data_IF_953071574560
#
_entry.id   IF_953071574560
#
_cell.length_a   1.000
_cell.length_b   1.000
_cell.length_c   1.000
_cell.angle_alpha   90.00
_cell.angle_beta   90.00
_cell.angle_gamma   90.00
#
_symmetry.space_group_name_H-M   'P 1'
#
loop_
_entity.id
_entity.type
_entity.pdbx_description
1 polymer ?
#
# COMPACT_ATOMS: atom_id res chain seq x y z
N UNK A 1 0.88 -13.45 -8.77
CA UNK A 1 1.97 -13.31 -7.90
C UNK A 1 1.79 -11.53 -7.28
N UNK A 2 1.95 -11.51 -6.80
CA UNK A 2 1.96 -10.13 -5.60
C UNK A 2 2.84 -9.30 -4.76
N UNK A 3 3.61 -8.31 -5.88
CA UNK A 3 4.84 -8.20 -5.45
C UNK A 3 4.63 -6.06 -4.78
N UNK A 4 5.40 -6.47 -3.24
CA UNK A 4 4.67 -4.98 -2.53
C UNK A 4 6.61 -4.16 -3.36
N UNK A 5 5.79 -3.10 -3.16
CA UNK A 5 6.97 -2.09 -3.51
C UNK A 5 7.26 -1.36 -2.13
N UNK A 6 7.55 -1.52 -1.36
CA UNK A 6 7.89 -0.60 -0.03
C UNK A 6 9.00 0.37 0.42
N UNK A 7 9.16 0.82 1.64
CA UNK A 7 10.10 1.72 2.34
C UNK A 7 10.52 2.18 3.86
N UNK A 8 11.77 2.39 4.53
CA UNK A 8 11.26 2.78 5.66
C UNK A 8 10.95 4.37 5.76
N UNK A 9 10.85 4.87 4.47
CA UNK A 9 10.68 6.30 4.68
C UNK A 9 9.66 6.76 3.56
N UNK A 10 9.20 8.36 3.26
CA UNK A 10 8.65 8.62 2.03
C UNK A 10 9.90 9.17 1.15
N UNK A 11 9.98 9.30 0.10
CA UNK A 11 11.02 9.98 -1.13
C UNK A 11 12.19 9.48 -1.78
N UNK A 12 11.78 8.02 -1.54
CA UNK A 12 13.10 6.91 -1.83
C UNK A 12 12.51 6.89 -3.24
N UNK A 13 11.72 7.10 -4.04
CA UNK A 13 11.23 6.63 -5.13
C UNK A 13 10.75 5.40 -5.40
N UNK A 14 9.87 4.98 -4.68
CA UNK A 14 9.04 4.13 -4.75
C UNK A 14 7.72 4.05 -5.73
N UNK A 15 7.35 5.27 -5.96
CA UNK A 15 6.10 5.25 -7.13
C UNK A 15 6.94 5.25 -8.53
N UNK A 16 7.95 6.11 -8.32
CA UNK A 16 8.76 5.91 -9.57
C UNK A 16 9.15 4.72 -10.05
N UNK A 17 9.62 3.85 -8.89
CA UNK A 17 10.14 2.29 -9.82
C UNK A 17 8.78 1.65 -9.92
N UNK A 18 7.93 1.71 -9.05
CA UNK A 18 6.18 0.92 -9.35
C UNK A 18 5.46 1.40 -10.61
N UNK A 19 4.97 2.10 -10.78
CA UNK A 19 4.91 3.27 -12.01
C UNK A 19 5.79 2.46 -13.35
N UNK A 20 6.92 2.90 -13.40
CA UNK A 20 7.93 2.47 -14.49
C UNK A 20 8.06 0.88 -14.39
N UNK A 21 8.26 0.21 -13.89
CA UNK A 21 8.17 -1.34 -13.50
C UNK A 21 6.72 -1.63 -14.20
N UNK A 22 5.58 -1.58 -13.48
CA UNK A 22 4.36 -2.12 -13.86
C UNK A 22 4.23 -1.43 -15.45
N UNK A 23 4.63 -0.44 -15.90
CA UNK A 23 4.77 0.22 -17.40
C UNK A 23 5.65 -0.71 -18.39
N UNK A 24 6.36 -0.74 -17.74
CA UNK A 24 7.71 -1.81 -18.32
C UNK A 24 7.08 -3.14 -18.85
N UNK A 25 6.71 -4.23 -17.87
CA UNK A 25 6.11 -5.17 -18.16
C UNK A 25 4.45 -5.10 -18.75
N UNK A 26 4.07 -3.98 -18.69
CA UNK A 26 2.46 -3.93 -19.53
C UNK A 26 3.15 -3.82 -21.02
N UNK A 27 4.20 -3.96 -21.73
CA UNK A 27 4.77 -4.03 -23.50
C UNK A 27 4.48 -4.94 -23.45
N UNK A 28 4.28 -6.25 -22.96
CA UNK A 28 4.84 -7.70 -22.80
C UNK A 28 3.76 -8.58 -22.42
N UNK A 29 3.73 -7.92 -21.24
CA UNK A 29 1.97 -9.26 -20.20
C UNK A 29 1.21 -8.41 -19.57
N UNK A 30 0.34 -8.94 -19.00
CA UNK A 30 -1.00 -8.66 -18.23
C UNK A 30 -0.33 -7.95 -17.15
N UNK A 31 -0.60 -6.47 -16.45
CA UNK A 31 -0.18 -6.28 -15.15
C UNK A 31 -1.12 -5.87 -14.43
N UNK A 32 -1.03 -5.83 -13.01
CA UNK A 32 -1.84 -4.82 -12.16
C UNK A 32 -1.33 -3.82 -11.51
N UNK A 33 -1.14 -2.37 -11.66
CA UNK A 33 -0.75 -1.67 -10.89
C UNK A 33 -1.79 -0.67 -9.78
N UNK A 34 -1.18 -1.03 -8.42
CA UNK A 34 -1.98 -0.32 -7.56
C UNK A 34 -1.55 -0.13 -7.00
N UNK A 35 -1.62 1.36 -6.29
CA UNK A 35 -1.72 2.40 -5.69
C UNK A 35 -2.39 2.12 -4.02
N UNK A 36 -1.63 1.79 -2.87
CA UNK A 36 -2.44 1.28 -2.18
C UNK A 36 -1.78 2.98 -0.48
N UNK A 37 -0.57 3.66 -1.17
CA UNK A 37 -0.91 5.15 -0.79
C UNK A 37 -2.00 5.92 -0.50
N UNK A 38 -3.54 5.70 -0.08
CA UNK A 38 -4.67 5.34 -0.11
C UNK A 38 -4.89 7.28 0.14
N UNK A 39 -3.98 7.84 1.58
CA UNK A 39 -3.94 9.45 1.59
C UNK A 39 -3.26 10.08 0.48
N UNK A 40 -2.30 9.50 -0.22
CA UNK A 40 -1.76 10.36 -0.92
C UNK A 40 -1.52 9.46 -2.74
N UNK A 41 -2.26 9.56 -3.18
CA UNK A 41 -1.66 8.21 -4.24
C UNK A 41 -1.23 9.31 -5.21
N UNK A 42 -0.19 8.54 -5.91
CA UNK A 42 0.96 9.60 -6.91
C UNK A 42 1.35 8.77 -7.77
N UNK A 43 0.90 7.44 -8.25
CA UNK A 43 0.68 6.52 -9.20
C UNK A 43 0.01 7.09 -10.75
N UNK A 44 -0.93 7.80 -10.28
CA UNK A 44 -1.81 8.48 -11.63
C UNK A 44 -1.47 9.46 -12.17
N UNK A 45 -0.51 10.33 -11.36
CA UNK A 45 0.49 11.19 -12.06
C UNK A 45 0.96 10.51 -13.46
N UNK A 46 1.74 9.76 -13.29
CA UNK A 46 2.31 8.66 -14.72
C UNK A 46 2.03 7.94 -15.30
N UNK A 47 0.74 7.45 -14.66
CA UNK A 47 -0.47 6.52 -15.44
C UNK A 47 -1.58 6.93 -16.41
N UNK A 48 -1.15 7.40 -17.89
CA UNK A 48 -1.93 8.10 -18.45
C UNK A 48 -3.10 6.44 -18.65
N UNK A 49 -4.28 6.40 -18.81
CA UNK A 49 -4.98 5.26 -18.72
C UNK A 49 -6.59 5.76 -18.59
N UNK A 50 -7.51 5.18 -19.51
CA UNK A 50 -8.96 5.63 -19.27
C UNK A 50 -9.70 4.57 -18.30
N UNK A 51 -10.48 5.41 -16.99
CA UNK A 51 -11.16 5.18 -16.17
C UNK A 51 -12.36 4.20 -16.61
N UNK A 52 -12.92 2.88 -16.44
CA UNK A 52 -13.24 2.29 -16.58
C UNK A 52 -14.51 2.15 -15.59
N UNK A 53 -14.24 1.76 -13.68
CA UNK A 53 -15.35 2.01 -12.59
C UNK A 53 -14.62 2.81 -11.62
N UNK A 54 -15.75 3.55 -11.17
CA UNK A 54 -15.55 4.22 -10.07
C UNK A 54 -16.11 3.52 -8.69
N UNK A 55 -16.04 3.45 -7.49
CA UNK A 55 -17.19 2.77 -6.40
C UNK A 55 -16.59 3.61 -5.26
N UNK A 56 -17.62 4.00 -4.39
CA UNK A 56 -17.52 4.92 -3.30
C UNK A 56 -17.44 3.91 -2.47
N UNK A 57 -16.17 3.88 -1.53
CA UNK A 57 -15.93 3.08 -0.21
C UNK A 57 -16.90 3.57 0.78
N UNK A 58 -17.10 2.58 1.77
CA UNK A 58 -17.90 3.18 3.15
C UNK A 58 -17.11 2.71 4.26
N UNK A 59 -17.19 2.95 5.46
CA UNK A 59 -16.84 2.32 6.59
C UNK A 59 -17.86 2.36 7.42
N UNK A 60 -18.55 1.42 8.27
CA UNK A 60 -19.83 0.67 8.93
C UNK A 60 -19.57 1.33 10.59
N UNK A 61 -20.79 2.13 10.63
CA UNK A 61 -20.28 3.31 12.42
C UNK A 61 -21.69 3.01 12.83
N UNK A 62 -21.79 1.89 13.92
CA UNK A 62 -22.67 2.40 14.84
C UNK A 62 -23.30 3.17 14.86
N UNK A 63 -24.84 3.34 14.87
CA UNK A 63 -25.75 4.54 15.16
C UNK A 63 -26.41 4.11 16.37
N UNK A 64 -26.55 4.98 17.84
CA UNK A 64 -26.92 4.39 19.05
C UNK A 64 -28.31 5.52 19.04
N UNK A 65 -29.43 4.30 19.50
CA UNK A 65 -31.16 4.21 19.48
C UNK A 65 -31.06 4.36 20.97
N UNK A 66 -31.27 5.25 21.12
CA UNK A 66 -32.15 5.61 22.68
C UNK A 66 -33.44 4.60 23.25
N UNK A 67 -34.09 4.67 22.13
CA UNK A 67 -35.87 3.58 22.15
C UNK A 67 -35.43 2.84 22.73
N UNK A 68 -34.21 2.08 21.70
CA UNK A 68 -33.95 0.42 22.09
C UNK A 68 -33.21 0.36 22.85
N UNK A 69 -32.30 1.11 23.48
CA UNK A 69 -30.88 0.94 24.33
C UNK A 69 -31.02 0.67 26.18
N UNK A 70 -31.17 -0.40 26.47
CA UNK A 70 -30.98 -0.99 28.01
C UNK A 70 -30.24 -0.18 28.76
N UNK A 71 -29.03 0.54 28.38
CA UNK A 71 -27.60 0.98 28.99
C UNK A 71 -27.03 -0.49 29.65
N UNK A 72 -26.99 -0.95 29.20
CA UNK A 72 -26.44 -2.41 29.71
C UNK A 72 -24.52 -2.31 29.58
N UNK A 73 -23.93 -1.42 29.11
CA UNK A 73 -22.82 -0.98 29.03
C UNK A 73 -21.96 -1.93 27.62
N UNK A 74 -22.21 -3.00 27.45
CA UNK A 74 -21.99 -3.99 26.81
C UNK A 74 -20.74 -3.56 25.55
N UNK A 75 -21.62 -2.60 24.79
CA UNK A 75 -20.89 -1.65 23.48
C UNK A 75 -19.63 -0.85 24.41
N UNK A 76 -19.71 -0.66 25.01
CA UNK A 76 -18.74 0.39 25.68
C UNK A 76 -18.00 -0.50 25.92
N UNK A 77 -17.76 -1.72 26.90
CA UNK A 77 -16.82 -2.65 27.39
C UNK A 77 -16.17 -3.46 26.28
N UNK A 78 -16.81 -3.88 25.15
CA UNK A 78 -16.36 -4.25 23.88
C UNK A 78 -15.43 -3.77 23.31
N UNK A 79 -15.50 -2.31 23.12
CA UNK A 79 -14.62 -1.74 22.29
C UNK A 79 -13.36 -1.42 22.58
N UNK A 80 -11.94 -1.92 21.46
CA UNK A 80 -10.87 -2.33 22.12
C UNK A 80 -10.14 -0.31 21.54
N UNK A 81 -11.13 0.09 20.89
CA UNK A 81 -10.64 1.02 20.69
C UNK A 81 -11.33 2.47 20.45
N UNK A 82 -11.82 2.50 21.97
CA UNK A 82 -12.97 3.41 22.70
C UNK A 82 -13.89 4.60 22.11
N UNK A 83 -14.19 3.78 20.86
CA UNK A 83 -14.83 4.38 20.06
C UNK A 83 -16.54 5.23 20.66
N UNK A 84 -16.59 4.25 21.54
CA UNK A 84 -17.79 4.20 21.72
C UNK A 84 -17.74 4.50 23.59
N UNK A 85 -18.42 5.75 24.11
CA UNK A 85 -18.21 6.21 25.19
C UNK A 85 -19.90 5.93 26.06
N UNK A 86 -19.97 5.37 27.49
CA UNK A 86 -21.32 6.00 27.95
C UNK A 86 -21.54 6.57 29.26
N UNK A 87 -22.28 7.64 28.74
CA UNK A 87 -22.61 8.70 30.02
C UNK A 87 -23.31 8.13 30.38
N UNK A 88 -23.79 7.97 31.45
CA UNK A 88 -25.18 7.55 31.97
C UNK A 88 -25.87 6.60 31.51
N UNK A 89 -27.30 6.86 31.11
CA UNK A 89 -28.19 6.22 30.12
C UNK A 89 -27.83 6.37 28.61
N UNK A 90 -26.68 7.24 28.59
CA UNK A 90 -26.33 7.55 27.49
C UNK A 90 -25.46 7.02 26.23
N UNK A 91 -25.24 6.63 25.18
CA UNK A 91 -24.18 6.57 24.67
C UNK A 91 -23.81 7.58 23.44
N UNK A 92 -22.67 7.93 23.44
CA UNK A 92 -21.58 8.26 22.49
C UNK A 92 -20.71 7.45 21.73
N UNK A 93 -21.00 7.65 20.34
CA UNK A 93 -20.28 7.45 18.80
C UNK A 93 -19.34 8.02 18.33
N UNK A 94 -17.50 8.23 18.34
CA UNK A 94 -17.06 8.67 17.77
C UNK A 94 -16.45 7.96 16.62
N UNK A 95 -16.65 8.23 15.26
CA UNK A 95 -16.78 7.60 14.51
C UNK A 95 -15.52 7.48 13.63
N UNK A 96 -14.68 8.19 13.97
CA UNK A 96 -13.34 8.31 13.81
C UNK A 96 -12.15 7.70 14.10
N UNK A 97 -12.81 7.15 15.56
CA UNK A 97 -11.61 5.93 16.12
C UNK A 97 -12.52 4.53 16.13
N UNK A 98 -13.91 4.76 15.47
CA UNK A 98 -15.04 3.10 15.48
C UNK A 98 -13.98 2.65 14.32
N UNK A 99 -13.22 1.38 14.76
CA UNK A 99 -12.81 0.72 13.63
C UNK A 99 -13.73 -0.19 12.59
N UNK A 100 -15.33 -0.15 12.96
CA UNK A 100 -16.32 -1.01 12.05
C UNK A 100 -15.99 -2.45 12.52
N UNK A 101 -15.61 -2.87 13.64
CA UNK A 101 -15.47 -4.05 13.58
C UNK A 101 -16.88 -4.50 13.90
N UNK A 102 -18.32 -4.66 14.11
CA UNK A 102 -19.28 -4.92 14.41
C UNK A 102 -19.58 -5.91 15.91
N UNK A 103 -17.99 -5.73 16.81
CA UNK A 103 -18.35 -6.19 18.36
C UNK A 103 -19.73 -6.07 18.85
N UNK A 104 -19.63 -4.27 18.97
CA UNK A 104 -20.51 -3.44 19.70
C UNK A 104 -22.03 -4.11 19.21
N UNK A 105 -22.06 -3.88 18.05
CA UNK A 105 -23.22 -3.96 17.67
C UNK A 105 -23.83 -5.76 17.69
N UNK A 106 -23.09 -6.42 17.06
CA UNK A 106 -23.19 -8.17 17.55
C UNK A 106 -23.73 -8.32 19.10
N UNK A 107 -22.96 -7.74 19.84
CA UNK A 107 -23.17 -8.35 21.42
C UNK A 107 -23.84 -7.40 22.07
N UNK A 108 -24.82 -6.32 21.57
CA UNK A 108 -25.82 -5.21 22.10
C UNK A 108 -26.95 -6.45 22.20
N UNK A 109 -27.39 -6.71 23.20
CA UNK A 109 -28.65 -7.60 23.65
C UNK A 109 -30.29 -6.85 23.37
N UNK A 110 -30.29 -6.12 22.64
CA UNK A 110 -31.18 -5.06 22.42
C UNK A 110 -31.09 -4.31 21.24
N UNK A 111 -30.06 -4.60 20.00
CA UNK A 111 -29.93 -4.33 18.86
C UNK A 111 -30.07 -2.93 18.78
N UNK A 112 -29.87 -2.18 19.70
CA UNK A 112 -29.52 -0.63 19.94
C UNK A 112 -28.07 0.34 18.88
N UNK A 113 -27.36 -0.43 18.44
CA UNK A 113 -26.46 -0.28 17.53
C UNK A 113 -26.32 -0.52 16.10
N UNK A 114 -27.15 0.02 15.29
CA UNK A 114 -27.29 -0.47 14.23
C UNK A 114 -26.26 -0.04 12.86
N UNK A 115 -25.75 -0.54 12.11
CA UNK A 115 -24.56 -0.39 11.73
C UNK A 115 -25.01 0.51 10.28
N UNK A 116 -24.87 1.47 10.60
CA UNK A 116 -24.50 2.65 9.23
C UNK A 116 -23.41 2.85 8.55
N UNK A 117 -23.47 2.33 6.86
CA UNK A 117 -22.72 3.08 5.97
C UNK A 117 -22.11 4.49 6.13
N UNK A 118 -20.68 4.62 6.42
CA UNK A 118 -20.25 6.18 6.03
C UNK A 118 -19.35 6.24 5.06
N UNK A 119 -19.81 6.95 4.23
CA UNK A 119 -18.74 7.21 3.12
C UNK A 119 -17.09 7.49 3.94
N UNK A 120 -16.24 6.71 3.21
CA UNK A 120 -14.50 7.03 3.50
C UNK A 120 -14.11 7.76 2.37
N UNK A 121 -14.37 7.30 1.58
CA UNK A 121 -13.28 7.33 0.30
C UNK A 121 -14.41 6.71 -1.46
N UNK A 122 -13.24 6.54 -2.31
CA UNK A 122 -13.38 6.00 -3.36
C UNK A 122 -12.31 5.37 -4.11
N UNK A 123 -12.92 4.38 -4.80
CA UNK A 123 -11.88 3.16 -5.71
C UNK A 123 -12.10 3.65 -6.73
N UNK A 124 -11.16 3.65 -7.56
CA UNK A 124 -11.13 4.08 -9.06
C UNK A 124 -10.20 3.11 -9.85
N UNK A 125 -10.80 2.01 -11.25
CA UNK A 125 -9.96 1.48 -11.49
C UNK A 125 -10.18 2.00 -13.43
N UNK A 126 -8.57 1.73 -13.74
CA UNK A 126 -8.42 2.61 -15.08
C UNK A 126 -7.86 1.58 -16.04
N UNK A 127 -7.29 1.45 -17.25
CA UNK A 127 -6.98 0.67 -18.30
C UNK A 127 -6.28 1.08 -19.08
N UNK A 128 -4.93 0.96 -20.15
CA UNK A 128 -4.06 1.17 -20.67
C UNK A 128 -3.69 -0.09 -21.09
N UNK A 129 -3.88 -0.32 -22.43
CA UNK A 129 -3.52 -1.66 -23.20
C UNK A 129 -3.56 -2.68 -22.04
N UNK A 130 -2.05 -3.67 -21.52
CA UNK A 130 -2.37 -4.72 -20.84
C UNK A 130 -2.14 -4.17 -19.52
N UNK A 131 -1.83 -2.91 -19.45
CA UNK A 131 -1.45 -2.77 -17.89
C UNK A 131 -3.53 -2.33 -17.12
N UNK A 132 -3.25 -2.69 -15.89
CA UNK A 132 -4.55 -1.99 -15.43
C UNK A 132 -4.18 -1.57 -13.98
N UNK A 133 -4.37 -0.38 -14.12
CA UNK A 133 -4.18 0.89 -12.86
C UNK A 133 -5.41 0.75 -11.73
N UNK A 134 -5.26 0.54 -10.29
CA UNK A 134 -6.13 0.60 -9.51
C UNK A 134 -5.72 1.55 -8.21
N UNK A 135 -6.72 2.63 -8.07
CA UNK A 135 -6.31 3.80 -6.90
C UNK A 135 -7.18 3.44 -6.46
N UNK A 136 -6.97 4.00 -4.25
CA UNK A 136 -8.13 4.37 -3.83
C UNK A 136 -7.44 6.00 -3.32
N UNK A 137 -8.51 6.20 -2.42
CA UNK A 137 -8.69 7.71 -1.90
C UNK A 137 -9.29 7.52 -0.52
N UNK A 138 -9.08 8.48 0.40
CA UNK A 138 -9.58 8.62 1.48
C UNK A 138 -10.40 10.10 1.20
N UNK A 139 -11.61 10.48 1.34
CA UNK A 139 -12.18 11.37 1.88
C UNK A 139 -11.22 12.59 3.37
N UNK A 140 -11.24 13.88 2.56
CA UNK A 140 -10.22 14.62 3.79
C UNK A 140 -11.02 14.72 5.22
N UNK A 141 -10.20 14.39 6.26
CA UNK A 141 -10.58 14.08 7.37
C UNK A 141 -10.57 12.85 7.99
N UNK A 142 -10.62 11.38 7.11
CA UNK A 142 -11.19 10.13 7.27
C UNK A 142 -9.21 9.88 7.88
N UNK A 143 -9.21 8.92 9.03
CA UNK A 143 -8.14 8.39 9.47
C UNK A 143 -7.88 6.95 9.29
N UNK A 144 -8.29 6.32 8.60
CA UNK A 144 -8.70 4.81 8.44
C UNK A 144 -8.10 4.22 7.03
N UNK A 145 -6.87 4.33 6.83
CA UNK A 145 -6.27 4.03 5.76
C UNK A 145 -6.00 2.28 5.65
N UNK A 146 -5.72 1.91 6.99
CA UNK A 146 -5.91 0.68 6.84
C UNK A 146 -6.58 -0.47 6.09
N UNK A 147 -8.29 0.18 6.55
CA UNK A 147 -9.32 -0.17 6.14
C UNK A 147 -9.55 0.02 4.36
N UNK A 148 -9.37 1.09 4.09
CA UNK A 148 -9.47 1.17 2.79
C UNK A 148 -8.76 0.48 1.87
N UNK A 149 -7.39 0.58 2.11
CA UNK A 149 -6.27 -0.47 1.72
C UNK A 149 -6.90 -2.03 1.67
N UNK A 150 -7.48 -2.61 2.85
CA UNK A 150 -7.99 -4.08 2.53
C UNK A 150 -9.13 -3.69 1.85
N UNK A 151 -9.49 -2.77 1.34
CA UNK A 151 -11.01 -2.82 0.33
C UNK A 151 -10.63 -2.61 -0.62
N UNK A 152 -8.95 -2.93 -1.07
CA UNK A 152 -8.72 -2.57 -2.21
C UNK A 152 -7.96 -3.47 -2.35
N UNK A 153 -7.22 -4.61 -1.66
CA UNK A 153 -6.91 -5.53 -2.26
C UNK A 153 -7.58 -6.63 -2.34
N UNK A 154 -9.16 -6.52 -1.67
CA UNK A 154 -10.02 -7.44 -1.66
C UNK A 154 -10.55 -6.85 -3.14
N UNK A 155 -10.69 -6.06 -3.61
CA UNK A 155 -11.25 -5.67 -5.03
C UNK A 155 -10.25 -6.30 -6.17
N UNK A 156 -8.91 -6.39 -5.62
CA UNK A 156 -7.87 -6.63 -6.95
C UNK A 156 -7.81 -8.46 -6.58
N UNK A 157 -8.24 -9.06 -5.66
CA UNK A 157 -8.38 -10.25 -5.45
C UNK A 157 -9.85 -10.69 -6.20
N UNK A 158 -10.83 -9.92 -6.25
CA UNK A 158 -11.91 -10.77 -6.89
C UNK A 158 -11.69 -10.31 -8.56
N UNK A 159 -11.39 -9.07 -9.10
CA UNK A 159 -11.36 -8.98 -10.39
C UNK A 159 -10.46 -8.98 -10.85
N UNK A 160 -9.31 -9.48 -10.38
CA UNK A 160 -7.97 -10.29 -11.33
C UNK A 160 -7.17 -11.87 -10.55
N UNK A 161 -8.18 -12.68 -10.63
CA UNK A 161 -7.99 -13.65 -9.87
C UNK A 161 -6.87 -14.75 -11.08
N UNK A 162 -5.95 -15.13 -10.31
CA UNK A 162 -5.06 -16.05 -11.12
C UNK A 162 -3.75 -15.77 -11.37
N UNK A 163 -3.08 -15.73 -12.59
CA UNK A 163 -1.67 -15.61 -12.31
C UNK A 163 -1.17 -14.30 -13.39
N UNK A 164 -1.49 -13.24 -12.88
CA UNK A 164 -0.75 -11.66 -13.42
C UNK A 164 -0.33 -11.66 -12.25
N UNK A 165 0.76 -10.47 -12.56
CA UNK A 165 1.96 -9.94 -11.83
C UNK A 165 0.45 -8.80 -11.27
N UNK A 166 0.90 -8.34 -9.92
CA UNK A 166 0.48 -7.66 -9.69
C UNK A 166 1.72 -6.70 -8.31
N UNK A 167 1.90 -5.32 -9.00
CA UNK A 167 2.62 -4.08 -8.20
C UNK A 167 1.89 -3.20 -7.39
N UNK A 168 2.12 -3.52 -5.64
CA UNK A 168 1.43 -2.68 -4.34
C UNK A 168 2.61 -1.66 -4.66
N UNK A 169 2.27 -0.35 -5.26
CA UNK A 169 2.88 0.97 -4.73
C UNK A 169 2.26 1.47 -2.85
N UNK A 170 3.18 0.56 -2.35
CA UNK A 170 3.12 0.63 -0.87
C UNK A 170 3.17 2.26 -0.30
N UNK A 171 1.89 2.40 0.80
CA UNK A 171 2.39 3.59 1.64
C UNK A 171 3.92 3.50 2.15
N UNK A 172 4.78 5.20 2.56
CA UNK A 172 5.92 5.20 3.46
C UNK A 172 5.58 4.78 4.98
N UNK A 173 7.04 4.18 4.76
CA UNK A 173 6.90 3.72 6.80
C UNK A 173 7.60 2.61 7.15
N UNK A 174 6.88 2.15 8.31
CA UNK A 174 6.90 1.00 8.85
C UNK A 174 5.60 1.00 9.72
N UNK A 175 4.55 1.47 9.32
CA UNK A 175 3.11 1.42 10.03
C UNK A 175 2.22 1.10 9.65
N UNK A 176 1.15 0.39 10.60
CA UNK A 176 -0.16 -0.41 10.01
C UNK A 176 -0.36 -0.20 8.68
N UNK A 177 -0.78 1.30 7.78
CA UNK A 177 -1.09 0.74 6.66
C UNK A 177 0.12 0.07 5.66
N UNK A 178 0.99 0.03 5.78
CA UNK A 178 2.23 -0.70 5.39
C UNK A 178 2.18 -2.10 5.44
N UNK A 179 1.92 -2.32 7.16
CA UNK A 179 1.43 -4.12 7.00
C UNK A 179 0.44 -4.06 6.33
N UNK A 180 -0.51 -3.57 6.35
CA UNK A 180 -1.83 -3.58 5.46
C UNK A 180 -1.49 -4.10 4.00
N UNK A 181 -0.59 -2.98 3.33
CA UNK A 181 -0.57 -3.36 1.76
C UNK A 181 0.60 -4.17 1.56
N UNK A 182 1.38 -4.83 2.94
CA UNK A 182 2.62 -5.95 2.71
C UNK A 182 2.24 -7.62 3.10
N UNK A 183 1.18 -7.74 3.90
CA UNK A 183 1.12 -8.40 4.45
C UNK A 183 0.49 -9.56 3.82
N UNK A 184 0.02 -9.33 2.27
CA UNK A 184 -0.49 -10.53 1.47
C UNK A 184 0.26 -10.77 0.30
N UNK A 185 1.30 -9.90 -0.08
CA UNK A 185 2.36 -9.86 -0.92
C UNK A 185 3.37 -11.32 -0.79
N UNK A 186 3.57 -12.09 -1.78
CA UNK A 186 4.64 -12.73 -2.32
C UNK A 186 5.74 -12.38 -2.14
N UNK A 187 6.40 -11.47 -2.09
CA UNK A 187 7.95 -10.88 -2.26
C UNK A 187 7.68 -9.21 -1.90
N UNK A 188 8.42 -8.56 -1.29
CA UNK A 188 8.48 -7.32 -1.05
C UNK A 188 9.64 -6.64 -1.39
N UNK A 189 9.76 -5.66 -2.08
CA UNK A 189 10.76 -4.99 -3.11
C UNK A 189 11.21 -3.62 -2.08
N UNK A 190 12.00 -3.72 -1.04
CA UNK A 190 12.35 -2.84 -0.21
C UNK A 190 13.18 -1.51 -1.31
N UNK A 191 12.53 -0.31 -1.41
CA UNK A 191 13.48 0.86 -1.60
C UNK A 191 14.53 1.65 -1.06
N UNK A 192 15.42 2.18 -1.10
CA UNK A 192 15.94 2.83 -0.17
C UNK A 192 17.41 3.61 -0.97
N UNK A 193 18.03 5.12 -0.18
CA UNK A 193 18.61 5.73 -1.01
C UNK A 193 20.65 5.00 -0.01
N UNK A 194 21.55 5.25 -0.74
CA UNK A 194 22.68 4.78 -0.08
C UNK A 194 23.79 6.08 0.84
N UNK A 195 22.51 6.52 1.52
CA UNK A 195 23.10 7.10 2.57
C UNK A 195 23.00 7.00 3.99
N UNK A 196 23.25 6.99 4.98
CA UNK A 196 22.76 7.28 6.41
C UNK A 196 21.73 6.74 6.91
N UNK A 197 20.86 7.67 6.79
CA UNK A 197 19.19 7.93 7.07
C UNK A 197 18.78 6.78 5.86
N UNK A 198 19.01 6.63 4.72
CA UNK A 198 18.50 5.65 3.71
C UNK A 198 18.94 4.26 4.48
N UNK A 199 19.90 3.64 5.62
CA UNK A 199 20.26 2.52 5.92
C UNK A 199 19.34 2.71 6.84
N UNK A 200 19.36 3.43 7.70
CA UNK A 200 18.87 3.47 9.11
C UNK A 200 17.18 3.42 8.83
N UNK A 201 16.95 3.71 7.82
CA UNK A 201 15.47 3.71 7.29
C UNK A 201 15.15 1.72 6.82
N UNK A 202 16.02 1.77 6.44
CA UNK A 202 16.02 0.11 5.31
C UNK A 202 16.05 -0.61 6.36
N UNK A 203 16.93 -0.48 7.36
CA UNK A 203 17.01 -1.44 9.12
C UNK A 203 15.52 -1.82 9.46
N UNK A 204 14.70 -0.76 9.73
CA UNK A 204 13.46 -0.56 10.35
C UNK A 204 12.18 -1.21 9.75
N UNK A 205 12.72 -0.99 8.06
CA UNK A 205 11.94 -2.02 6.66
C UNK A 205 11.90 -3.12 7.06
N UNK A 206 13.27 -3.82 6.97
CA UNK A 206 13.42 -5.19 6.63
C UNK A 206 13.16 -5.82 8.71
N UNK A 207 13.06 -5.58 9.58
CA UNK A 207 12.83 -6.04 10.82
C UNK A 207 11.12 -5.74 10.50
N UNK A 208 10.59 -4.96 9.93
CA UNK A 208 9.16 -5.48 9.87
C UNK A 208 8.78 -6.30 9.06
N UNK A 209 9.59 -6.31 7.47
CA UNK A 209 8.79 -7.47 6.73
C UNK A 209 9.88 -9.08 7.70
N UNK A 210 10.64 -8.89 8.29
CA UNK A 210 11.31 -10.26 9.50
C UNK A 210 10.09 -11.00 10.04
N UNK A 211 9.57 -9.72 11.08
CA UNK A 211 8.26 -9.92 11.71
C UNK A 211 6.80 -10.25 10.98
N UNK A 212 6.86 -9.64 9.76
CA UNK A 212 5.38 -10.37 8.82
C UNK A 212 5.91 -11.84 8.31
N UNK A 213 7.09 -12.33 8.48
CA UNK A 213 7.50 -13.73 7.52
C UNK A 213 7.47 -13.53 6.14
N UNK A 214 8.00 -11.69 5.78
CA UNK A 214 7.78 -11.66 3.88
C UNK A 214 9.34 -11.62 3.58
N UNK A 215 9.54 -12.27 2.42
CA UNK A 215 10.72 -12.23 1.44
C UNK A 215 11.15 -11.16 1.13
N UNK A 216 11.90 -10.71 0.97
CA UNK A 216 12.32 -9.37 0.77
C UNK A 216 13.74 -9.17 0.07
N UNK A 217 13.82 -8.31 -0.97
CA UNK A 217 15.21 -7.79 -1.28
C UNK A 217 14.78 -6.13 -1.74
N UNK A 218 16.64 -5.57 -1.70
CA UNK A 218 16.54 -4.02 -1.77
C UNK A 218 16.73 -3.82 -3.38
N UNK A 219 15.85 -2.60 -3.64
CA UNK A 219 16.64 -2.59 -4.66
C UNK A 219 17.09 -1.14 -4.32
N UNK A 220 18.24 -0.47 -4.71
CA UNK A 220 18.80 0.82 -4.36
C UNK A 220 18.97 2.15 -5.50
N UNK A 221 18.12 2.45 -4.87
CA UNK A 221 18.01 3.94 -6.41
C UNK A 221 18.70 5.46 -5.48
N UNK A 222 19.07 5.76 -6.47
CA UNK A 222 20.56 7.52 -6.51
C UNK A 222 21.59 6.84 -6.23
N UNK A 223 22.16 5.30 -6.88
CA UNK A 223 23.17 4.98 -6.70
C UNK A 223 24.25 6.29 -6.90
N UNK A 224 25.25 5.94 -6.35
CA UNK A 224 26.13 7.72 -6.43
C UNK A 224 26.18 8.68 -5.92
N UNK A 225 25.18 8.93 -4.71
CA UNK A 225 25.01 10.15 -4.01
C UNK A 225 25.83 10.27 -2.71
N UNK A 226 26.18 9.10 -2.36
CA UNK A 226 26.84 8.59 -1.01
C UNK A 226 27.74 7.12 -0.73
N UNK A 227 27.64 6.47 0.19
CA UNK A 227 28.48 5.49 0.65
C UNK A 227 27.98 4.21 0.11
N UNK A 228 29.08 3.24 0.59
CA UNK A 228 28.51 1.93 0.39
C UNK A 228 27.94 1.35 1.34
N UNK A 229 27.90 1.53 2.72
CA UNK A 229 27.52 1.26 3.89
C UNK A 229 26.01 0.34 3.58
N UNK A 230 24.94 0.37 3.07
CA UNK A 230 23.85 -0.19 2.20
C UNK A 230 23.94 -1.35 1.94
N UNK A 231 25.40 -1.26 0.65
CA UNK A 231 25.93 -2.60 0.08
C UNK A 231 26.46 -3.30 1.00
N UNK A 232 27.40 -3.34 1.94
CA UNK A 232 27.91 -3.87 2.62
C UNK A 232 27.26 -4.47 3.59
N UNK A 233 26.03 -3.84 4.18
CA UNK A 233 24.82 -3.90 5.06
C UNK A 233 24.09 -5.18 4.03
N UNK A 234 24.02 -4.90 3.27
CA UNK A 234 23.00 -6.03 2.41
C UNK A 234 23.90 -7.48 2.28
N UNK A 235 25.22 -7.41 1.94
CA UNK A 235 26.02 -8.35 2.26
C UNK A 235 26.38 -8.97 2.87
N UNK A 236 26.28 -8.55 4.37
CA UNK A 236 26.79 -9.09 5.68
C UNK A 236 25.62 -9.58 5.52
N UNK A 237 24.07 -8.96 6.29
CA UNK A 237 22.86 -9.84 6.11
C UNK A 237 22.33 -10.99 5.02
N UNK A 238 23.31 -11.23 4.20
CA UNK A 238 22.54 -12.03 2.81
C UNK A 238 21.64 -11.74 2.05
N UNK A 239 20.56 -10.19 2.00
CA UNK A 239 20.03 -9.98 1.40
C UNK A 239 20.71 -9.35 0.28
N UNK A 240 19.43 -10.42 -0.59
CA UNK A 240 19.59 -10.03 -2.22
C UNK A 240 19.46 -8.08 -2.62
N UNK A 241 20.10 -7.89 -3.27
CA UNK A 241 20.53 -6.62 -3.83
C UNK A 241 19.92 -6.73 -5.27
N UNK A 242 18.40 -6.42 -5.45
CA UNK A 242 18.07 -6.60 -6.77
C UNK A 242 18.51 -5.72 -7.77
N UNK A 243 18.90 -4.26 -8.24
CA UNK A 243 19.07 -3.43 -8.80
C UNK A 243 19.79 -2.29 -7.91
N UNK A 244 19.89 -1.55 -9.09
CA UNK A 244 20.89 -0.02 -8.62
C UNK A 244 20.26 0.52 -9.90
N UNK A 245 19.39 1.91 -9.23
CA UNK A 245 19.01 3.36 -10.11
C UNK A 245 19.56 4.03 -10.12
N UNK A 246 20.49 4.37 -11.23
CA UNK A 246 21.56 5.24 -10.98
C UNK A 246 20.99 6.80 -10.41
N UNK A 247 21.95 8.17 -9.15
CA UNK A 247 21.78 9.23 -9.70
C UNK A 247 21.59 9.70 -10.56
N UNK A 248 20.74 10.40 -11.52
CA UNK A 248 20.82 10.86 -12.61
C UNK A 248 19.52 11.91 -12.93
N UNK A 249 20.12 12.99 -12.82
CA UNK A 249 19.15 14.41 -13.10
C UNK A 249 18.12 14.29 -14.19
N UNK A 250 18.35 13.60 -15.09
CA UNK A 250 17.17 13.51 -15.81
C UNK A 250 16.24 12.95 -15.14
N UNK A 251 16.28 11.77 -14.75
CA UNK A 251 15.55 11.15 -14.02
C UNK A 251 14.71 12.00 -13.10
N UNK A 252 15.25 12.79 -12.25
CA UNK A 252 14.65 14.03 -11.79
C UNK A 252 13.94 14.61 -12.85
N UNK A 253 13.94 15.16 -14.07
CA UNK A 253 13.38 15.84 -14.72
C UNK A 253 12.01 14.60 -15.11
N UNK A 254 12.45 13.69 -15.53
CA UNK A 254 11.47 13.34 -16.21
C UNK A 254 10.15 12.89 -15.09
N UNK A 255 10.61 12.43 -13.81
CA UNK A 255 9.62 12.18 -12.79
C UNK A 255 8.82 13.32 -12.43
N UNK A 256 9.55 14.67 -12.20
CA UNK A 256 8.88 15.63 -11.91
C UNK A 256 7.52 16.33 -13.03
N UNK A 257 7.81 15.35 -14.40
CA UNK A 257 6.57 16.19 -15.39
C UNK A 257 5.84 14.96 -15.25
N UNK A 258 5.75 14.03 -14.23
CA UNK A 258 4.85 12.58 -14.60
C UNK A 258 4.87 11.47 -15.80
N UNK A 259 6.33 11.86 -16.21
CA UNK A 259 6.78 11.36 -17.24
C UNK A 259 7.60 9.60 -16.85
N UNK A 260 7.01 8.11 -17.68
CA UNK A 260 8.09 7.20 -17.24
C UNK A 260 8.99 7.59 -18.03
N UNK A 261 10.61 7.01 -16.95
CA UNK A 261 11.58 7.69 -17.00
C UNK A 261 12.63 6.10 -18.10
N UNK A 262 11.75 5.17 -17.83
CA UNK A 262 12.85 3.78 -18.68
C UNK A 262 12.64 3.82 -20.03
N UNK A 263 11.61 5.05 -20.93
CA UNK A 263 11.21 5.22 -22.49
C UNK A 263 12.50 5.92 -22.84
N UNK A 264 13.00 6.67 -21.70
CA UNK A 264 14.15 7.85 -22.10
C UNK A 264 15.50 7.74 -21.80
N UNK A 265 15.54 6.69 -20.73
CA UNK A 265 17.23 6.29 -19.50
C UNK A 265 17.27 4.65 -20.08
N UNK A 266 18.09 4.11 -21.05
CA UNK A 266 18.21 2.89 -21.63
C UNK A 266 18.59 2.02 -19.96
N UNK A 267 19.68 2.86 -18.89
CA UNK A 267 20.36 2.38 -17.54
C UNK A 267 18.91 1.80 -16.83
N UNK A 268 17.61 2.92 -17.18
CA UNK A 268 16.67 2.40 -15.95
C UNK A 268 16.46 0.96 -16.55
N UNK A 269 15.59 0.93 -18.26
CA UNK A 269 15.09 -0.03 -18.27
C UNK A 269 15.75 -1.49 -18.00
N UNK A 270 17.36 -1.59 -18.48
CA UNK A 270 18.26 -2.55 -17.68
C UNK A 270 17.71 -2.88 -16.04
N UNK A 271 17.42 -2.08 -15.91
CA UNK A 271 17.49 -2.41 -13.79
C UNK A 271 16.10 -2.92 -14.08
N UNK A 272 15.43 -2.16 -14.92
CA UNK A 272 13.95 -3.02 -14.62
C UNK A 272 14.09 -4.47 -15.19
N UNK A 273 14.41 -4.77 -16.25
CA UNK A 273 14.67 -5.89 -16.77
C UNK A 273 15.01 -7.20 -15.80
N UNK A 274 15.99 -6.74 -14.68
CA UNK A 274 16.84 -7.30 -13.99
C UNK A 274 16.04 -7.59 -12.92
N UNK A 275 15.34 -6.88 -12.53
CA UNK A 275 13.88 -6.68 -11.35
C UNK A 275 12.89 -7.78 -11.78
N UNK A 276 12.37 -7.83 -13.35
CA UNK A 276 11.54 -8.82 -14.05
C UNK A 276 12.08 -9.85 -13.83
N UNK A 277 13.52 -10.28 -14.28
CA UNK A 277 13.77 -11.42 -13.96
C UNK A 277 14.08 -12.06 -12.45
N UNK A 278 14.30 -11.02 -11.99
CA UNK A 278 14.60 -11.64 -10.76
C UNK A 278 12.91 -12.00 -9.94
N UNK A 279 11.99 -11.21 -10.45
CA UNK A 279 10.65 -11.96 -9.79
C UNK A 279 10.14 -13.03 -10.64
N UNK A 280 10.31 -13.47 -12.16
CA UNK A 280 10.32 -14.55 -12.55
C UNK A 280 11.02 -15.36 -11.88
N UNK A 281 12.05 -15.61 -11.61
CA UNK A 281 12.93 -16.72 -10.85
C UNK A 281 12.39 -17.26 -9.96
N UNK A 282 12.01 -16.50 -8.99
CA UNK A 282 10.89 -16.33 -7.67
C UNK A 282 10.04 -17.21 -7.54
N UNK A 283 9.09 -16.81 -8.71
CA UNK A 283 8.06 -17.20 -9.36
C UNK A 283 7.71 -18.58 -9.97
N UNK A 284 9.10 -18.95 -10.19
CA UNK A 284 9.02 -20.93 -10.51
C UNK A 284 9.46 -21.64 -9.31
N UNK A 285 9.94 -21.18 -7.93
CA UNK A 285 10.57 -21.92 -7.41
C UNK A 285 9.93 -22.43 -6.39
N UNK A 286 8.51 -21.56 -6.54
CA UNK A 286 7.52 -21.93 -5.39
C UNK A 286 6.33 -22.58 -6.43
#
# INVERSE_FOLDING_TARGET
MKIAIASGKGGTGKTTLSTNLASYIAEEQMVVLTDLDVEEPNSGLFIKARLLKRETKYKMIPEWSEENCKSCGNCHEVCNFHAIIQLGSSILVFPQLCHGCYACAELCPSSALEMVARKMGELRHFQNGKLNFIESRLDIGQEQSTLLISQTNQYINEHFPGDIIKIYDSPPGTSCPVIEATKDADYVILVTEPTPFGLHDLKLAIDTMKKLGRDFGVVLNRQGIGNNDVLDFCQQENIPLIAEIPDDRRIAELYSRGELVYQEIPEVALQLEKILDFIMNNKDSR
#
